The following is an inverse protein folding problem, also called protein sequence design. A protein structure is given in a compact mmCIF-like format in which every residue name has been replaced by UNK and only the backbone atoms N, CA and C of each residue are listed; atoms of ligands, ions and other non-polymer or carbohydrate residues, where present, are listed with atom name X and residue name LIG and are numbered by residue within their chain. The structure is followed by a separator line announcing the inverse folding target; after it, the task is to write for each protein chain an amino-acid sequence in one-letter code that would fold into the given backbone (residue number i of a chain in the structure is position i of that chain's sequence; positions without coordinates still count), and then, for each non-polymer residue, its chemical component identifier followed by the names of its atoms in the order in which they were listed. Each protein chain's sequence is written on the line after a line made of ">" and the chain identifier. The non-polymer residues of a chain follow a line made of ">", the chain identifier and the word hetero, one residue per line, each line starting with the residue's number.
data_IF_729536682316
#
_entry.id   IF_729536682316
#
_cell.length_a   1.000
_cell.length_b   1.000
_cell.length_c   1.000
_cell.angle_alpha   90.00
_cell.angle_beta   90.00
_cell.angle_gamma   90.00
#
_symmetry.space_group_name_H-M   'P 1'
#
loop_
_entity.id
_entity.type
_entity.pdbx_description
1 polymer ?
#
# COMPACT_ATOMS: atom_id res chain seq x y z
N UNK A 1 24.88 -3.98 30.25
CA UNK A 1 24.55 -2.35 29.63
C UNK A 1 24.44 -2.46 28.79
N UNK A 2 25.84 -3.09 27.95
CA UNK A 2 26.25 -3.10 26.37
C UNK A 2 25.27 -3.09 25.02
N UNK A 3 24.18 -4.32 25.85
CA UNK A 3 22.93 -4.68 25.63
C UNK A 3 21.70 -3.54 24.89
N UNK A 4 21.13 -2.42 26.09
CA UNK A 4 20.82 -1.20 25.83
C UNK A 4 21.32 -0.18 25.19
N UNK A 5 22.62 -0.15 24.72
CA UNK A 5 23.04 0.99 24.21
C UNK A 5 23.04 0.63 22.64
N UNK A 6 23.45 -0.36 22.38
CA UNK A 6 23.05 -1.01 21.48
C UNK A 6 21.34 -0.75 20.26
N UNK A 7 20.56 -1.08 21.37
CA UNK A 7 19.28 -0.65 20.67
C UNK A 7 18.83 0.92 20.45
N UNK A 8 19.49 1.37 21.20
CA UNK A 8 19.49 3.53 21.23
C UNK A 8 20.25 3.59 19.88
N UNK A 9 21.00 2.85 19.38
CA UNK A 9 22.05 2.85 18.16
C UNK A 9 21.34 2.84 17.06
N UNK A 10 20.59 1.79 17.06
CA UNK A 10 19.41 1.26 16.03
C UNK A 10 18.50 2.31 16.17
N UNK A 11 17.56 2.62 16.92
CA UNK A 11 16.76 4.05 16.32
C UNK A 11 16.89 5.05 16.05
N UNK A 12 18.68 5.58 16.25
CA UNK A 12 18.70 7.32 15.52
C UNK A 12 19.23 6.55 13.62
N UNK A 13 19.26 5.60 13.64
CA UNK A 13 19.56 5.51 12.02
C UNK A 13 18.19 5.23 10.84
N UNK A 14 17.15 6.04 11.39
CA UNK A 14 16.40 6.35 10.76
C UNK A 14 16.33 7.32 9.34
N UNK A 15 17.13 7.66 9.11
CA UNK A 15 17.67 7.81 7.97
C UNK A 15 16.06 8.33 6.94
N UNK A 16 15.64 9.43 7.11
CA UNK A 16 14.31 10.25 6.22
C UNK A 16 14.65 9.46 4.28
N UNK A 17 14.12 8.58 4.50
CA UNK A 17 13.87 8.30 3.04
C UNK A 17 12.85 8.77 2.78
N UNK A 18 12.71 9.78 1.81
CA UNK A 18 11.74 10.04 0.63
C UNK A 18 11.65 9.45 -0.29
N UNK A 19 10.51 8.75 0.05
CA UNK A 19 9.92 7.98 -1.15
C UNK A 19 9.71 8.87 -2.14
N UNK A 20 10.44 8.63 -3.16
CA UNK A 20 9.74 9.30 -4.32
C UNK A 20 7.85 8.77 -4.48
N UNK A 21 7.01 9.79 -4.22
CA UNK A 21 5.62 8.97 -4.42
C UNK A 21 5.47 9.16 -5.69
N UNK A 22 5.70 7.64 -6.14
CA UNK A 22 4.86 7.59 -7.62
C UNK A 22 3.39 8.28 -7.67
N UNK A 23 3.28 9.50 -8.23
CA UNK A 23 1.67 9.96 -7.89
C UNK A 23 1.01 9.58 -9.32
N UNK A 24 0.21 8.87 -9.34
CA UNK A 24 -0.60 8.12 -10.33
C UNK A 24 -1.05 9.90 -11.08
N UNK A 25 -1.05 9.80 -12.43
CA UNK A 25 -1.44 10.90 -13.39
C UNK A 25 -2.43 10.54 -14.19
N UNK A 26 -3.61 11.46 -14.04
CA UNK A 26 -4.64 11.12 -15.06
C UNK A 26 -4.75 12.50 -16.34
N UNK A 27 -5.19 12.57 -17.33
CA UNK A 27 -5.25 13.72 -18.44
C UNK A 27 -6.72 13.63 -18.27
N UNK A 28 -7.22 15.35 -18.06
CA UNK A 28 -7.90 15.47 -18.38
C UNK A 28 -7.92 17.38 -19.21
N UNK A 29 -8.48 17.21 -20.62
CA UNK A 29 -8.74 18.19 -22.05
C UNK A 29 -7.19 18.25 -22.09
N UNK A 30 -6.15 17.09 -22.17
CA UNK A 30 -4.59 17.25 -22.56
C UNK A 30 -4.13 17.81 -21.39
N UNK A 31 -4.17 18.60 -20.36
CA UNK A 31 -3.95 18.62 -19.09
C UNK A 31 -3.35 17.17 -18.39
N UNK A 32 -2.21 17.48 -17.64
CA UNK A 32 -1.47 16.14 -16.98
C UNK A 32 -2.39 16.46 -15.89
N UNK A 33 -2.95 15.47 -14.71
CA UNK A 33 -3.14 16.29 -13.61
C UNK A 33 -3.03 15.26 -12.15
N UNK A 34 -2.40 15.42 -11.37
CA UNK A 34 -1.95 14.30 -10.02
C UNK A 34 -2.92 14.26 -9.31
N UNK A 35 -3.25 12.58 -9.68
CA UNK A 35 -4.62 12.27 -9.13
C UNK A 35 -4.40 12.39 -7.29
N UNK A 36 -2.83 11.53 -6.99
CA UNK A 36 -2.87 11.72 -5.60
C UNK A 36 -1.68 12.60 -4.85
N UNK A 37 -2.27 13.64 -4.11
CA UNK A 37 -1.47 14.83 -3.70
C UNK A 37 -0.30 14.63 -2.71
N UNK A 38 -0.74 13.43 -1.90
CA UNK A 38 0.42 12.64 -0.90
C UNK A 38 -0.16 11.78 -0.77
N UNK A 39 0.58 11.03 0.24
CA UNK A 39 0.30 9.39 0.30
C UNK A 39 -1.11 9.07 1.72
N UNK A 40 -0.96 10.59 2.05
CA UNK A 40 -2.77 10.72 2.77
C UNK A 40 -4.15 10.97 2.38
N UNK A 41 -3.78 11.94 1.04
CA UNK A 41 -4.98 12.73 -0.05
C UNK A 41 -4.51 11.68 -1.31
N UNK A 42 -5.13 10.82 -1.06
CA UNK A 42 -5.16 9.66 -2.56
C UNK A 42 -6.47 9.95 -3.11
N UNK A 43 -6.31 10.58 -4.20
CA UNK A 43 -7.94 10.72 -5.59
C UNK A 43 -8.42 12.33 -5.21
N UNK A 44 -7.92 13.02 -4.16
CA UNK A 44 -7.93 14.50 -3.92
C UNK A 44 -7.62 15.49 -5.33
N UNK A 45 -7.05 15.08 -6.28
CA UNK A 45 -6.72 15.52 -7.31
C UNK A 45 -8.14 15.80 -8.27
N UNK A 46 -8.47 14.82 -8.37
CA UNK A 46 -9.87 14.62 -9.22
C UNK A 46 -11.30 15.10 -8.06
N UNK A 47 -11.03 15.76 -7.24
CA UNK A 47 -12.05 15.71 -6.28
C UNK A 47 -13.41 17.31 -7.12
N UNK A 48 -12.36 18.27 -7.18
CA UNK A 48 -13.17 19.33 -7.78
C UNK A 48 -14.25 18.42 -9.44
N UNK A 49 -13.16 17.41 -10.18
CA UNK A 49 -14.40 17.19 -11.21
C UNK A 49 -15.03 16.45 -10.96
N UNK A 50 -15.10 15.32 -10.13
CA UNK A 50 -15.57 14.31 -9.26
C UNK A 50 -16.83 14.47 -8.92
N UNK A 51 -16.77 15.83 -8.05
CA UNK A 51 -17.70 16.51 -7.41
C UNK A 51 -19.26 16.78 -7.91
N UNK A 52 -19.58 17.06 -9.32
CA UNK A 52 -20.09 18.10 -10.40
C UNK A 52 -21.03 16.55 -10.29
N UNK A 53 -21.29 15.22 -10.19
CA UNK A 53 -21.41 13.99 -10.16
C UNK A 53 -22.02 13.13 -8.99
N UNK A 54 -22.86 13.30 -8.85
CA UNK A 54 -22.71 12.82 -6.82
C UNK A 54 -22.69 11.05 -6.79
N UNK A 55 -22.93 10.41 -7.97
CA UNK A 55 -22.37 8.81 -8.08
C UNK A 55 -20.93 8.92 -7.93
N UNK A 56 -20.38 9.35 -9.42
CA UNK A 56 -18.49 9.62 -9.30
C UNK A 56 -18.26 10.14 -7.65
N UNK A 57 -18.49 10.88 -7.17
CA UNK A 57 -18.50 11.52 -6.25
C UNK A 57 -18.23 10.41 -4.74
N UNK A 58 -19.76 9.86 -4.43
CA UNK A 58 -19.76 8.66 -4.26
C UNK A 58 -18.97 7.78 -4.26
N UNK A 59 -18.46 7.23 -5.12
CA UNK A 59 -17.32 6.04 -5.41
C UNK A 59 -15.60 6.60 -5.39
N UNK A 60 -15.88 7.87 -5.28
CA UNK A 60 -14.52 8.58 -4.93
C UNK A 60 -14.22 9.26 -3.68
N UNK A 61 -15.06 9.34 -2.62
CA UNK A 61 -15.22 9.37 -1.21
C UNK A 61 -14.86 7.81 -0.65
N UNK A 62 -15.98 6.49 -1.08
CA UNK A 62 -15.76 5.42 -1.23
C UNK A 62 -13.95 5.04 -0.85
N UNK A 63 -13.52 5.12 -2.46
CA UNK A 63 -11.95 5.28 -2.50
C UNK A 63 -11.20 5.67 -1.49
N UNK A 64 -11.63 6.99 -1.10
CA UNK A 64 -10.30 8.03 -0.06
C UNK A 64 -10.87 6.63 1.54
N UNK A 65 -11.99 6.94 1.86
CA UNK A 65 -12.45 6.29 3.00
C UNK A 65 -11.58 5.19 3.16
N UNK A 66 -11.22 4.35 2.58
CA UNK A 66 -10.97 2.94 2.25
C UNK A 66 -9.20 3.12 2.57
N UNK A 67 -8.68 4.10 2.04
CA UNK A 67 -7.19 4.88 2.00
C UNK A 67 -6.95 5.33 3.45
N UNK A 68 -7.87 5.50 4.12
CA UNK A 68 -8.02 6.30 5.51
C UNK A 68 -6.74 5.49 6.30
N UNK A 69 -5.84 5.92 7.06
CA UNK A 69 -5.17 4.89 8.16
C UNK A 69 -6.02 4.16 9.28
N UNK A 70 -6.12 3.15 9.32
CA UNK A 70 -6.76 2.65 10.72
C UNK A 70 -5.60 1.98 11.10
N UNK A 71 -5.45 2.24 12.30
CA UNK A 71 -4.66 1.57 13.26
C UNK A 71 -4.88 -0.46 13.27
N UNK A 72 -6.14 -0.50 13.25
CA UNK A 72 -6.30 -2.04 13.03
C UNK A 72 -5.40 -2.77 12.25
N UNK A 73 -5.31 -1.94 10.98
CA UNK A 73 -4.32 -2.33 9.82
C UNK A 73 -3.16 -3.10 10.02
N UNK A 74 -2.62 -2.30 11.17
CA UNK A 74 -0.92 -1.91 11.36
C UNK A 74 -0.86 -3.02 12.52
N UNK A 75 -2.17 -3.35 13.32
CA UNK A 75 -2.05 -3.72 14.58
C UNK A 75 -1.62 -5.57 14.58
N UNK A 76 -1.46 -6.16 13.36
CA UNK A 76 -1.24 -7.68 13.09
C UNK A 76 0.23 -7.73 12.29
N UNK A 77 0.63 -6.78 11.81
CA UNK A 77 2.04 -6.48 11.67
C UNK A 77 2.67 -6.24 12.79
N UNK A 78 2.27 -5.77 13.62
CA UNK A 78 3.21 -5.49 15.18
C UNK A 78 3.10 -6.01 15.79
N UNK A 79 1.74 -6.80 15.75
CA UNK A 79 2.05 -8.21 16.69
C UNK A 79 2.81 -9.63 16.06
N UNK A 80 3.13 -9.60 15.45
CA UNK A 80 3.91 -10.47 14.49
C UNK A 80 5.30 -10.05 14.39
N UNK A 81 5.40 -8.85 14.25
CA UNK A 81 7.13 -8.34 14.65
C UNK A 81 7.46 -8.43 16.23
N UNK A 82 6.70 -8.52 16.87
CA UNK A 82 6.81 -8.34 18.07
C UNK A 82 6.95 -10.41 18.45
N UNK A 83 6.17 -10.61 18.21
CA UNK A 83 6.53 -12.09 18.21
C UNK A 83 7.80 -12.54 17.82
N UNK A 84 8.16 -12.23 16.75
CA UNK A 84 9.43 -12.94 16.01
C UNK A 84 10.77 -11.87 16.93
N UNK A 85 10.65 -10.90 17.29
CA UNK A 85 11.73 -10.29 18.04
C UNK A 85 11.74 -11.44 19.58
N UNK A 86 10.54 -11.84 19.92
CA UNK A 86 10.40 -12.59 21.36
C UNK A 86 10.59 -13.65 21.34
N UNK A 87 10.50 -14.60 20.04
CA UNK A 87 11.00 -15.75 19.75
C UNK A 87 12.33 -15.65 19.17
N UNK A 88 13.20 -14.94 18.88
CA UNK A 88 14.63 -14.77 18.47
C UNK A 88 15.69 -14.29 20.26
N UNK A 89 14.62 -13.14 20.75
CA UNK A 89 15.71 -12.86 21.97
C UNK A 89 15.40 -13.13 23.57
N UNK A 90 13.89 -13.97 23.96
CA UNK A 90 13.17 -14.07 24.72
C UNK A 90 14.21 -15.97 25.19
N UNK A 91 13.94 -15.91 26.36
CA UNK A 91 14.82 -17.06 27.08
C UNK A 91 13.80 -18.44 26.82
N UNK A 92 13.25 -18.39 26.00
CA UNK A 92 12.77 -19.97 25.43
C UNK A 92 13.37 -21.11 25.28
N UNK A 93 12.46 -22.18 25.23
CA UNK A 93 12.99 -23.51 25.20
C UNK A 93 13.08 -23.87 23.52
N UNK A 94 14.00 -24.25 22.51
CA UNK A 94 14.19 -24.03 21.45
C UNK A 94 13.14 -24.31 20.26
N UNK A 95 12.10 -25.40 20.69
CA UNK A 95 10.92 -25.61 19.95
C UNK A 95 10.00 -23.87 19.97
N UNK A 96 9.93 -23.70 21.12
CA UNK A 96 8.78 -22.42 21.31
C UNK A 96 9.98 -21.59 20.81
N UNK A 97 10.94 -21.39 21.05
CA UNK A 97 11.46 -20.05 20.01
C UNK A 97 11.32 -20.31 18.86
N UNK A 98 11.45 -21.35 17.78
CA UNK A 98 11.14 -21.63 16.43
C UNK A 98 9.74 -21.41 16.33
N UNK A 99 8.50 -21.68 16.94
CA UNK A 99 7.31 -21.74 16.79
C UNK A 99 6.50 -20.43 17.12
N UNK A 100 7.01 -19.31 17.93
CA UNK A 100 6.65 -17.79 17.94
C UNK A 100 7.04 -17.06 17.13
N UNK A 101 8.61 -17.78 16.62
CA UNK A 101 9.12 -16.48 15.56
C UNK A 101 8.58 -16.87 14.42
N UNK A 102 8.22 -18.07 14.13
CA UNK A 102 7.38 -18.94 12.71
C UNK A 102 6.12 -18.40 12.47
N UNK A 103 5.19 -18.43 13.99
CA UNK A 103 3.80 -17.89 13.69
C UNK A 103 4.12 -15.96 13.91
N UNK A 104 5.06 -15.33 14.42
CA UNK A 104 5.03 -14.15 14.11
C UNK A 104 5.05 -13.49 12.71
N UNK A 105 5.98 -14.28 11.96
CA UNK A 105 6.89 -14.05 10.33
C UNK A 105 5.19 -14.24 9.56
N UNK A 106 4.29 -15.55 10.21
CA UNK A 106 3.47 -15.65 9.07
C UNK A 106 2.33 -14.73 9.36
N UNK A 107 2.43 -13.93 10.30
CA UNK A 107 1.12 -12.57 10.62
C UNK A 107 1.55 -11.68 9.86
N UNK A 108 2.88 -11.63 9.86
CA UNK A 108 3.75 -10.24 8.92
C UNK A 108 3.20 -10.54 7.16
N UNK A 109 3.32 -11.33 7.11
CA UNK A 109 3.00 -12.20 5.57
C UNK A 109 1.20 -11.86 5.33
N UNK A 110 0.97 -12.29 6.01
CA UNK A 110 -0.40 -12.38 6.21
C UNK A 110 -1.51 -10.80 5.94
N UNK A 111 -0.66 -10.14 7.08
CA UNK A 111 -1.14 -8.52 7.20
C UNK A 111 -0.56 -8.09 5.64
N UNK A 112 0.46 -8.14 5.30
CA UNK A 112 0.68 -7.75 3.67
C UNK A 112 -0.20 -7.95 2.83
N UNK A 113 -0.33 -9.31 2.94
CA UNK A 113 -1.28 -9.91 1.74
C UNK A 113 -2.87 -9.17 1.67
N UNK A 114 -3.19 -9.22 2.95
CA UNK A 114 -4.27 -8.77 2.88
C UNK A 114 -4.32 -7.42 2.90
N UNK A 115 -3.40 -6.22 3.05
CA UNK A 115 -3.12 -5.15 3.07
C UNK A 115 -3.14 -5.11 1.55
N UNK A 116 -2.81 -5.75 0.62
CA UNK A 116 -2.21 -5.35 -1.04
C UNK A 116 -3.61 -6.04 -1.22
N UNK A 117 -5.10 -6.87 -0.88
CA UNK A 117 -5.67 -7.26 -1.47
C UNK A 117 -6.71 -6.48 -1.38
N UNK A 118 -7.03 -5.91 -0.15
CA UNK A 118 -7.79 -4.76 0.55
C UNK A 118 -7.11 -3.73 -0.82
N UNK A 119 -6.24 -2.93 -0.62
CA UNK A 119 -5.73 -2.15 -1.71
C UNK A 119 -6.12 -2.23 -2.98
N UNK A 120 -5.75 -3.52 -3.66
CA UNK A 120 -6.51 -3.57 -4.66
C UNK A 120 -7.42 -3.85 -5.40
N UNK A 121 -8.34 -4.65 -3.97
CA UNK A 121 -10.10 -4.14 -4.51
C UNK A 121 -10.47 -2.63 -4.19
N UNK A 122 -9.77 -2.20 -3.39
CA UNK A 122 -10.39 -0.34 -3.31
C UNK A 122 -10.14 0.47 -4.26
N UNK A 123 -8.88 0.14 -5.80
CA UNK A 123 -8.66 1.02 -6.55
C UNK A 123 -10.20 0.91 -7.61
N UNK A 124 -10.87 -0.41 -7.57
CA UNK A 124 -12.06 -0.62 -8.48
C UNK A 124 -13.04 0.91 -8.29
N UNK A 125 -13.36 1.08 -6.95
CA UNK A 125 -13.92 2.53 -6.76
C UNK A 125 -13.43 3.77 -7.12
N UNK A 126 -12.19 4.09 -7.45
CA UNK A 126 -11.40 5.07 -7.86
C UNK A 126 -12.00 4.84 -9.74
N UNK A 127 -12.02 3.78 -10.72
CA UNK A 127 -11.84 3.44 -11.59
C UNK A 127 -13.18 3.99 -11.78
N UNK A 128 -14.32 3.09 -10.95
CA UNK A 128 -15.88 3.30 -11.30
C UNK A 128 -15.86 5.13 -11.04
N UNK A 129 -15.33 5.96 -9.93
CA UNK A 129 -15.81 7.33 -10.17
C UNK A 129 -15.31 7.76 -11.31
N UNK A 130 -14.17 7.73 -11.98
CA UNK A 130 -13.73 8.24 -13.23
C UNK A 130 -15.07 7.63 -14.58
N UNK A 131 -15.73 6.19 -14.36
CA UNK A 131 -16.11 5.90 -15.53
C UNK A 131 -17.77 6.36 -15.38
N UNK A 132 -17.90 6.49 -14.23
CA UNK A 132 -19.62 7.19 -13.83
C UNK A 132 -19.28 8.76 -14.07
N UNK A 133 -18.37 9.38 -13.77
CA UNK A 133 -18.27 10.75 -14.31
C UNK A 133 -18.50 11.05 -15.88
N UNK A 134 -17.17 10.05 -16.17
CA UNK A 134 -16.97 9.96 -18.63
C UNK A 134 -18.08 9.59 -18.82
N UNK A 135 -19.34 9.16 -18.37
CA UNK A 135 -20.87 8.12 -18.86
C UNK A 135 -21.82 9.80 -18.83
N UNK A 136 -21.26 10.76 -18.03
CA UNK A 136 -22.35 12.35 -18.32
C UNK A 136 -21.84 13.43 -18.19
N UNK A 137 -20.10 13.57 -18.09
CA UNK A 137 -19.83 14.42 -17.99
C UNK A 137 -18.78 15.12 -19.19
N UNK A 138 -18.54 16.36 -19.28
CA UNK A 138 -17.16 16.63 -20.33
C UNK A 138 -16.03 17.59 -19.05
N UNK A 139 -15.09 17.71 -19.23
CA UNK A 139 -14.23 16.98 -20.04
C UNK A 139 -13.83 15.52 -19.67
N UNK A 140 -13.52 14.30 -20.71
CA UNK A 140 -13.13 13.25 -20.36
C UNK A 140 -12.37 13.16 -19.34
N UNK A 141 -11.93 12.14 -18.86
CA UNK A 141 -11.02 12.04 -17.43
C UNK A 141 -10.35 10.80 -18.24
N UNK A 142 -9.18 10.81 -18.71
CA UNK A 142 -8.25 9.81 -18.97
C UNK A 142 -7.14 9.12 -18.01
N UNK A 143 -7.15 7.98 -17.39
CA UNK A 143 -6.44 7.53 -16.12
C UNK A 143 -4.85 7.00 -17.47
N UNK A 144 -4.16 7.78 -17.40
CA UNK A 144 -2.88 7.21 -18.20
C UNK A 144 -2.62 5.60 -17.67
N UNK A 145 -2.41 4.88 -18.45
CA UNK A 145 -1.57 4.31 -18.09
C UNK A 145 -0.19 4.42 -17.80
N UNK A 146 -0.24 3.45 -16.46
CA UNK A 146 0.75 4.17 -15.66
C UNK A 146 2.51 4.11 -15.69
N UNK A 147 2.69 5.36 -16.35
CA UNK A 147 3.75 5.23 -17.28
C UNK A 147 4.83 5.32 -16.34
N UNK A 148 5.23 3.39 -16.29
CA UNK A 148 6.64 3.26 -16.62
C UNK A 148 7.74 4.03 -16.75
N UNK A 149 7.21 5.17 -17.18
CA UNK A 149 8.62 6.48 -17.85
C UNK A 149 9.60 6.72 -16.64
N UNK A 150 10.17 5.58 -15.67
CA UNK A 150 11.14 5.78 -14.92
C UNK A 150 11.52 4.12 -14.37
N UNK A 151 11.62 3.46 -15.21
CA UNK A 151 12.52 2.45 -15.32
C UNK A 151 13.06 1.59 -15.77
N UNK A 152 13.93 2.41 -16.87
CA UNK A 152 14.45 1.73 -17.54
C UNK A 152 16.21 1.44 -17.14
N UNK A 153 16.20 1.24 -15.82
CA UNK A 153 17.59 1.65 -14.91
C UNK A 153 17.51 0.66 -13.43
N UNK A 154 16.44 0.36 -13.45
CA UNK A 154 16.19 -0.82 -12.40
C UNK A 154 16.54 -2.50 -12.80
N UNK A 155 17.90 -2.98 -12.24
CA UNK A 155 18.13 -4.21 -12.09
C UNK A 155 16.73 -5.24 -12.04
N UNK A 156 16.67 -5.94 -12.93
CA UNK A 156 15.51 -7.32 -13.13
C UNK A 156 15.24 -7.72 -11.83
N UNK A 157 14.71 -7.31 -10.92
CA UNK A 157 13.93 -8.35 -9.78
C UNK A 157 13.13 -9.76 -10.55
N UNK A 158 13.91 -10.23 -10.18
CA UNK A 158 13.75 -11.86 -10.25
C UNK A 158 11.82 -11.47 -9.48
N UNK A 159 11.18 -11.87 -10.28
CA UNK A 159 9.20 -12.22 -10.00
C UNK A 159 9.50 -13.45 -9.65
N UNK A 160 9.06 -13.55 -8.43
CA UNK A 160 8.74 -14.32 -7.50
C UNK A 160 7.88 -14.95 -7.68
N UNK A 161 7.45 -15.60 -9.13
CA UNK A 161 6.31 -16.46 -9.12
C UNK A 161 6.74 -17.64 -8.74
N UNK A 162 5.28 -17.38 -7.80
CA UNK A 162 4.90 -18.83 -7.05
C UNK A 162 4.29 -19.41 -7.67
N UNK A 163 4.70 -20.15 -8.67
CA UNK A 163 4.26 -21.49 -9.83
C UNK A 163 3.77 -22.55 -8.71
N UNK A 164 2.17 -22.42 -8.56
CA UNK A 164 1.67 -23.33 -7.41
C UNK A 164 1.47 -24.72 -8.37
N UNK A 165 2.53 -26.02 -8.88
CA UNK A 165 1.90 -27.24 -9.68
C UNK A 165 2.06 -28.41 -8.19
N UNK A 166 0.45 -28.83 -8.10
CA UNK A 166 0.33 -30.12 -7.75
C UNK A 166 -0.16 -31.15 -8.71
N UNK A 167 0.14 -32.33 -8.78
CA UNK A 167 0.13 -33.46 -9.79
C UNK A 167 -0.39 -34.02 -8.61
N UNK A 168 -1.97 -34.75 -8.36
CA UNK A 168 -1.98 -36.03 -7.94
C UNK A 168 -1.56 -37.14 -8.66
#
# INVERSE_FOLDING_TARGET
>A
MNKILLIITLFSLQVAQANDVCSRICMVNDQEILIDLNTNQKGEGLRNYLEKDSVASMYLEKYQKNNEFHWTDAALGTAGAVMVGVGLLANLETKQKTAVAVSGAVLIVANFVIGYSLKNANEKNLERAIEEYNKRNEPKIFMSPLSYKNTQNIVDHNKIVLSKSWSF
#
